data_IF_431219058216
#
_entry.id   IF_431219058216
#
_cell.length_a   1.000
_cell.length_b   1.000
_cell.length_c   1.000
_cell.angle_alpha   90.00
_cell.angle_beta   90.00
_cell.angle_gamma   90.00
#
_symmetry.space_group_name_H-M   'P 1'
#
loop_
_entity.id
_entity.type
_entity.pdbx_description
1 polymer ?
#
# COMPACT_ATOMS: atom_id res chain seq x y z
N UNK A 1 -0.15 2.04 5.91
CA UNK A 1 -1.03 1.28 7.10
C UNK A 1 -0.25 0.05 6.98
N UNK A 2 -0.18 -1.10 6.75
CA UNK A 2 0.50 -2.13 6.89
C UNK A 2 1.63 -2.44 7.20
N UNK A 3 2.46 -2.05 6.70
CA UNK A 3 3.90 -1.55 6.51
C UNK A 3 4.54 -1.46 7.94
N UNK A 4 4.06 -0.68 8.69
CA UNK A 4 3.97 0.29 9.70
C UNK A 4 3.49 -0.83 11.06
N UNK A 5 2.16 -1.84 10.33
CA UNK A 5 1.74 -2.52 11.54
C UNK A 5 2.92 -3.60 11.31
N UNK A 6 3.43 -4.23 10.32
CA UNK A 6 4.40 -5.37 10.65
C UNK A 6 5.38 -4.78 10.93
N UNK A 7 6.27 -3.60 11.13
CA UNK A 7 7.13 -3.18 11.92
C UNK A 7 7.21 -3.05 13.20
N UNK A 8 5.50 -2.80 14.01
CA UNK A 8 5.74 -2.97 15.17
C UNK A 8 5.27 -4.41 15.69
N UNK A 9 4.91 -5.47 14.88
CA UNK A 9 4.90 -7.02 14.87
C UNK A 9 6.10 -7.38 14.64
N UNK A 10 7.43 -6.82 14.53
CA UNK A 10 8.46 -7.25 14.13
C UNK A 10 8.95 -7.53 15.92
N UNK A 11 9.97 -8.63 16.00
CA UNK A 11 10.68 -8.67 17.41
C UNK A 11 11.35 -7.32 17.33
N UNK A 12 11.84 -6.91 18.95
CA UNK A 12 12.33 -5.31 19.01
C UNK A 12 14.05 -5.49 18.30
N UNK A 13 14.42 -6.42 18.64
CA UNK A 13 15.72 -6.69 17.75
C UNK A 13 15.76 -6.98 16.62
N UNK A 14 15.09 -7.42 15.78
CA UNK A 14 14.57 -7.14 14.37
C UNK A 14 14.46 -6.09 13.47
N UNK A 15 13.61 -4.98 14.29
CA UNK A 15 13.19 -3.81 14.10
C UNK A 15 13.97 -2.81 13.04
N UNK A 16 15.02 -3.03 13.58
CA UNK A 16 16.69 -2.05 12.65
C UNK A 16 16.48 -2.41 11.41
N UNK A 17 16.74 -3.97 11.38
CA UNK A 17 16.50 -4.89 9.82
C UNK A 17 15.24 -4.15 8.88
N UNK A 18 14.44 -4.71 9.80
CA UNK A 18 13.63 -4.84 8.94
C UNK A 18 12.59 -3.84 8.76
N UNK A 19 12.70 -2.54 9.24
CA UNK A 19 12.53 -1.39 9.42
C UNK A 19 12.89 -0.56 8.20
N UNK A 20 14.19 -0.87 7.71
CA UNK A 20 14.98 -0.17 6.38
C UNK A 20 14.16 -0.87 5.17
N UNK A 21 13.84 -2.35 5.44
CA UNK A 21 13.42 -2.82 4.11
C UNK A 21 12.02 -2.94 3.80
N UNK A 22 10.87 -2.72 5.25
CA UNK A 22 9.79 -2.07 5.17
C UNK A 22 9.85 -0.85 4.78
N UNK A 23 10.36 0.16 5.29
CA UNK A 23 10.40 1.66 4.28
C UNK A 23 10.55 1.81 2.97
N UNK A 24 11.81 1.41 2.33
CA UNK A 24 11.96 1.21 1.13
C UNK A 24 10.60 1.11 0.29
N UNK A 25 9.75 -0.53 0.85
CA UNK A 25 8.79 -1.02 0.43
C UNK A 25 7.37 -0.04 0.13
N UNK A 26 7.44 0.18 1.22
CA UNK A 26 6.44 1.48 1.44
C UNK A 26 6.58 3.09 0.81
N UNK A 27 7.37 3.44 0.55
CA UNK A 27 7.80 4.84 -0.19
C UNK A 27 8.01 4.17 -1.60
N UNK A 28 8.43 3.01 -2.35
CA UNK A 28 8.05 2.88 -3.18
C UNK A 28 7.00 2.46 -3.69
N UNK A 29 6.15 2.06 -3.27
CA UNK A 29 4.47 1.58 -3.62
C UNK A 29 3.82 3.20 -3.12
N UNK A 30 3.75 3.79 -2.31
CA UNK A 30 3.59 5.35 -2.42
C UNK A 30 3.69 5.94 -3.36
N UNK A 31 4.81 5.99 -3.81
CA UNK A 31 5.16 7.19 -5.02
C UNK A 31 4.95 6.39 -6.42
N UNK A 32 5.15 4.79 -6.33
CA UNK A 32 4.68 4.63 -7.81
C UNK A 32 3.61 4.06 -7.84
N UNK A 33 2.71 3.69 -6.73
CA UNK A 33 1.35 3.00 -6.74
C UNK A 33 1.94 1.55 -6.56
N UNK A 34 2.62 0.59 -7.07
CA UNK A 34 2.78 -0.72 -7.41
C UNK A 34 3.05 -1.23 -5.49
N UNK A 35 2.34 -2.20 -5.57
CA UNK A 35 1.66 -2.60 -4.12
C UNK A 35 2.55 -3.94 -4.11
N UNK A 36 2.61 -4.61 -5.18
CA UNK A 36 3.23 -6.36 -5.16
C UNK A 36 4.22 -6.60 -4.34
N UNK A 37 5.65 -6.14 -4.30
CA UNK A 37 6.60 -6.06 -3.33
C UNK A 37 6.02 -5.70 -1.68
N UNK A 38 5.00 -5.70 -1.50
CA UNK A 38 4.56 -4.99 -0.19
C UNK A 38 3.69 -6.31 0.56
N UNK A 39 2.78 -6.40 -0.74
CA UNK A 39 1.46 -7.63 -0.45
C UNK A 39 2.21 -9.02 -0.75
N UNK A 40 3.47 -9.23 -1.25
CA UNK A 40 4.16 -10.54 -1.03
C UNK A 40 4.77 -11.07 0.05
N UNK A 41 4.99 -9.81 1.09
CA UNK A 41 5.71 -10.36 2.10
C UNK A 41 4.33 -10.94 2.97
N UNK A 42 2.79 -11.21 2.68
CA UNK A 42 1.63 -11.36 3.86
C UNK A 42 0.64 -12.70 2.86
N UNK A 43 0.83 -12.10 1.74
CA UNK A 43 -0.02 -13.02 0.57
C UNK A 43 0.14 -14.24 0.30
N UNK A 44 1.31 -14.72 0.78
CA UNK A 44 1.09 -15.60 1.08
C UNK A 44 1.45 -16.67 2.71
N UNK A 45 1.93 -15.62 3.31
CA UNK A 45 1.98 -15.78 4.69
C UNK A 45 0.51 -16.45 5.01
N UNK A 46 -0.24 -15.45 5.38
CA UNK A 46 -1.63 -15.28 5.64
C UNK A 46 -2.69 -14.73 5.01
N UNK A 47 -3.23 -16.16 4.31
CA UNK A 47 -4.54 -15.70 2.85
C UNK A 47 -5.73 -15.52 3.63
N UNK A 48 -5.92 -15.39 5.12
CA UNK A 48 -6.92 -14.72 5.48
C UNK A 48 -6.63 -13.20 5.42
N UNK A 49 -5.41 -12.57 5.32
CA UNK A 49 -4.98 -11.15 5.87
C UNK A 49 -4.82 -10.44 4.77
N UNK A 50 -4.50 -11.09 3.43
CA UNK A 50 -5.02 -10.72 2.27
C UNK A 50 -6.13 -10.65 1.82
N UNK A 51 -7.46 -11.44 1.92
CA UNK A 51 -8.85 -11.24 1.46
C UNK A 51 -8.81 -10.03 1.88
N UNK A 52 -8.96 -9.92 3.75
CA UNK A 52 -9.33 -8.54 4.52
C UNK A 52 -8.50 -7.59 3.41
N UNK A 53 -7.82 -7.47 3.23
CA UNK A 53 -6.67 -6.26 2.98
C UNK A 53 -7.41 -5.99 1.09
N UNK A 54 -8.01 -7.27 0.57
CA UNK A 54 -8.59 -6.86 -0.82
C UNK A 54 -10.06 -6.38 -0.31
N UNK A 55 -10.69 -6.80 0.31
CA UNK A 55 -12.05 -6.10 0.73
C UNK A 55 -11.86 -5.23 1.45
N UNK A 56 -10.87 -4.35 2.02
CA UNK A 56 -10.79 -2.84 2.49
C UNK A 56 -10.24 -2.18 1.19
N UNK A 57 -9.56 -2.72 0.95
CA UNK A 57 -9.57 -1.81 -0.83
C UNK A 57 -10.26 -2.03 -1.79
N UNK A 58 -11.35 -2.88 -1.87
CA UNK A 58 -12.64 -2.23 -2.66
C UNK A 58 -13.49 -1.54 -2.19
N UNK A 59 -13.92 -1.43 -0.30
CA UNK A 59 -14.35 -0.49 0.71
C UNK A 59 -13.93 0.76 0.19
N UNK A 60 -12.29 1.30 0.15
CA UNK A 60 -12.11 2.53 -0.14
C UNK A 60 -12.03 3.17 -1.47
N UNK A 61 -12.14 2.19 -2.57
CA UNK A 61 -12.40 2.36 -3.78
C UNK A 61 -13.64 2.77 -3.94
N UNK A 62 -14.41 1.87 -3.18
CA UNK A 62 -16.16 2.18 -3.28
C UNK A 62 -16.30 3.77 -2.72
N UNK A 63 -16.19 3.93 -1.48
CA UNK A 63 -16.51 5.34 -0.90
C UNK A 63 -15.52 6.08 -1.66
N UNK A 64 -14.55 6.06 -1.98
CA UNK A 64 -13.37 7.06 -3.40
C UNK A 64 -14.75 7.53 -4.09
N UNK A 65 -15.30 6.80 -5.05
CA UNK A 65 -16.37 7.03 -6.08
C UNK A 65 -17.32 7.77 -5.59
N UNK A 66 -17.86 7.58 -4.35
CA UNK A 66 -19.55 8.05 -3.59
C UNK A 66 -18.91 9.48 -3.65
N UNK A 67 -17.82 10.04 -3.21
CA UNK A 67 -17.49 11.28 -2.59
C UNK A 67 -16.93 11.84 -4.13
N UNK A 68 -17.49 10.85 -5.11
CA UNK A 68 -16.30 11.99 -6.16
C UNK A 68 -14.91 11.82 -6.89
N UNK A 69 -14.08 11.29 -5.54
CA UNK A 69 -12.81 11.33 -5.74
C UNK A 69 -12.17 10.57 -7.09
N UNK A 70 -11.45 11.27 -8.16
CA UNK A 70 -11.36 10.52 -9.43
C UNK A 70 -10.05 10.43 -9.64
N UNK A 71 -8.92 9.61 -9.17
CA UNK A 71 -8.00 9.10 -9.34
C UNK A 71 -7.42 8.74 -10.63
N UNK A 72 -6.90 9.62 -11.70
CA UNK A 72 -6.44 9.40 -12.94
C UNK A 72 -5.03 8.31 -12.69
N UNK A 73 -5.34 6.96 -13.77
CA UNK A 73 -4.09 6.07 -14.23
C UNK A 73 -3.57 6.67 -15.21
N UNK A 74 -2.47 6.43 -14.93
CA UNK A 74 -1.44 6.65 -15.99
C UNK A 74 -0.38 5.57 -15.80
N UNK A 75 0.16 5.15 -14.59
CA UNK A 75 0.86 3.82 -14.46
C UNK A 75 0.55 3.16 -13.91
N UNK A 76 0.19 3.12 -12.72
CA UNK A 76 -0.25 2.43 -11.13
C UNK A 76 -1.11 3.44 -9.86
N UNK A 77 -1.12 4.80 -9.98
CA UNK A 77 -1.80 5.54 -9.39
C UNK A 77 -1.66 5.64 -7.71
N UNK A 78 -0.36 5.83 -8.11
CA UNK A 78 0.63 6.44 -7.07
C UNK A 78 0.78 7.94 -6.86
N UNK A 79 1.25 8.06 -5.77
CA UNK A 79 1.60 9.90 -5.66
C UNK A 79 1.87 10.92 -6.37
N UNK A 80 3.10 10.20 -7.40
CA UNK A 80 3.37 10.92 -8.72
C UNK A 80 2.64 10.83 -9.95
N UNK A 81 1.07 10.00 -10.03
CA UNK A 81 0.18 10.22 -10.87
C UNK A 81 -1.14 11.08 -10.52
N UNK A 82 -0.88 11.21 -8.84
CA UNK A 82 -2.09 11.83 -8.20
C UNK A 82 -0.98 13.45 -8.68
N UNK A 83 0.09 13.67 -8.39
CA UNK A 83 0.96 15.33 -8.67
C UNK A 83 0.66 15.69 -10.18
N UNK A 84 0.82 14.46 -11.11
CA UNK A 84 1.03 14.89 -12.59
C UNK A 84 -0.54 15.06 -13.24
N UNK A 85 -2.14 14.44 -12.95
CA UNK A 85 -3.15 14.67 -13.19
C UNK A 85 -4.36 15.65 -12.19
N UNK A 86 -3.22 16.08 -11.12
CA UNK A 86 -4.21 16.95 -10.02
C UNK A 86 -5.02 18.06 -10.70
N UNK A 87 -4.11 18.33 -11.69
CA UNK A 87 -4.76 19.37 -12.74
C UNK A 87 -5.74 19.09 -13.83
N UNK A 88 -5.84 17.83 -14.08
CA UNK A 88 -6.51 17.06 -15.39
C UNK A 88 -7.52 16.44 -15.23
#
# INVERSE_FOLDING_TARGET
GAALAMYFAAPKERRPMVGGMLLSVAVTAFLTGVTEPLEFLFMFLAPLLYLLHALLTGISLFVATLLGIHAGFSFSAGAIDYALMYNL
#
